data_IF_220507416743
#
_entry.id   IF_220507416743
#
_cell.length_a   1.000
_cell.length_b   1.000
_cell.length_c   1.000
_cell.angle_alpha   90.00
_cell.angle_beta   90.00
_cell.angle_gamma   90.00
#
_symmetry.space_group_name_H-M   'P 1'
#
loop_
_entity.id
_entity.type
_entity.pdbx_description
1 polymer ?
#
# COMPACT_ATOMS: atom_id res chain seq x y z
N UNK A 1 -21.87 -16.19 10.56
CA UNK A 1 -20.77 -16.01 10.08
C UNK A 1 -20.49 -17.35 10.39
N UNK A 2 -20.01 -18.39 9.39
CA UNK A 2 -19.55 -19.68 9.53
C UNK A 2 -18.52 -19.86 10.30
N UNK A 3 -18.10 -20.45 11.40
CA UNK A 3 -16.55 -20.93 12.11
C UNK A 3 -15.57 -20.59 10.86
N UNK A 4 -15.36 -21.17 9.67
CA UNK A 4 -14.16 -21.42 8.60
C UNK A 4 -14.38 -19.99 7.92
N UNK A 5 -15.20 -19.23 7.50
CA UNK A 5 -15.17 -17.68 7.46
C UNK A 5 -14.76 -17.02 8.02
N UNK A 6 -14.57 -17.37 9.77
CA UNK A 6 -13.71 -16.38 10.86
C UNK A 6 -12.09 -16.31 11.01
N UNK A 7 -11.86 -17.83 10.75
CA UNK A 7 -10.70 -18.02 10.51
C UNK A 7 -9.30 -17.35 10.67
N UNK A 8 -9.63 -16.58 9.28
CA UNK A 8 -8.75 -15.71 8.41
C UNK A 8 -8.57 -14.41 9.24
N UNK A 9 -9.69 -14.01 9.96
CA UNK A 9 -9.74 -12.79 10.58
C UNK A 9 -9.59 -13.15 11.95
N UNK A 10 -9.49 -14.14 12.66
CA UNK A 10 -9.16 -14.71 14.04
C UNK A 10 -7.60 -14.23 14.06
N UNK A 11 -6.95 -14.70 12.42
CA UNK A 11 -5.21 -14.54 12.61
C UNK A 11 -5.30 -13.22 12.58
N UNK A 12 -5.94 -11.87 11.97
CA UNK A 12 -5.46 -10.65 11.92
C UNK A 12 -6.03 -9.61 13.58
N UNK A 13 -6.81 -10.56 14.09
CA UNK A 13 -6.91 -10.25 15.79
C UNK A 13 -5.84 -10.45 16.00
N UNK A 14 -5.25 -12.11 16.44
CA UNK A 14 -3.94 -12.66 16.58
C UNK A 14 -3.28 -11.75 16.76
N UNK A 15 -2.61 -11.16 14.99
CA UNK A 15 -1.33 -10.76 14.54
C UNK A 15 -1.92 -8.72 15.43
N UNK A 16 -2.97 -8.59 15.44
CA UNK A 16 -3.28 -7.11 16.05
C UNK A 16 -2.35 -6.93 17.46
N UNK A 17 -3.47 -7.83 18.56
CA UNK A 17 -2.74 -8.35 19.82
C UNK A 17 -1.62 -8.37 19.72
N UNK A 18 -1.11 -8.96 18.90
CA UNK A 18 0.45 -9.08 18.99
C UNK A 18 1.39 -8.12 18.88
N UNK A 19 1.18 -6.79 17.97
CA UNK A 19 1.48 -5.60 18.05
C UNK A 19 1.48 -4.84 18.97
N UNK A 20 0.24 -5.23 19.36
CA UNK A 20 -0.14 -3.89 20.68
C UNK A 20 0.32 -4.72 21.74
N UNK A 21 0.75 -5.43 22.18
CA UNK A 21 2.06 -6.53 23.56
C UNK A 21 0.88 -6.61 24.28
N UNK A 22 -0.50 -7.12 24.32
CA UNK A 22 -1.34 -8.00 25.46
C UNK A 22 -1.22 -9.35 25.41
N UNK A 23 -1.01 -8.93 26.78
CA UNK A 23 -0.86 -10.57 27.30
C UNK A 23 -1.87 -11.05 27.79
N UNK A 24 -2.52 -12.34 26.33
CA UNK A 24 -4.25 -12.81 26.60
C UNK A 24 -3.89 -14.27 27.21
N UNK A 25 -4.65 -14.20 28.22
CA UNK A 25 -5.34 -15.38 29.26
C UNK A 25 -6.18 -16.18 28.46
N UNK A 26 -6.79 -15.39 28.35
CA UNK A 26 -8.33 -16.06 28.13
C UNK A 26 -9.08 -15.49 26.36
N UNK A 27 -9.09 -16.17 25.68
CA UNK A 27 -10.28 -15.74 24.24
C UNK A 27 -11.40 -16.14 24.13
N UNK A 28 -12.36 -15.20 24.07
CA UNK A 28 -13.68 -15.54 23.42
C UNK A 28 -14.43 -15.02 22.22
N UNK A 29 -15.10 -16.07 21.67
CA UNK A 29 -15.44 -15.64 20.35
C UNK A 29 -17.00 -15.85 19.99
N UNK A 30 -17.46 -14.60 19.69
CA UNK A 30 -18.83 -14.86 19.09
C UNK A 30 -18.86 -15.00 17.42
N UNK A 31 -19.70 -15.90 16.55
CA UNK A 31 -19.58 -16.42 15.89
C UNK A 31 -21.42 -16.09 15.07
N UNK A 32 -22.12 -16.62 15.93
CA UNK A 32 -23.36 -16.29 15.44
C UNK A 32 -24.59 -16.19 16.78
N UNK A 33 -25.59 -15.48 16.86
CA UNK A 33 -26.32 -15.12 17.86
C UNK A 33 -26.27 -13.93 18.84
N UNK A 34 -27.12 -13.42 19.63
CA UNK A 34 -27.14 -12.70 20.31
C UNK A 34 -26.99 -12.90 21.83
N UNK A 35 -25.45 -12.68 22.08
CA UNK A 35 -24.92 -12.37 23.66
C UNK A 35 -24.98 -11.08 24.86
N UNK A 36 -25.89 -11.28 25.32
CA UNK A 36 -25.38 -10.50 26.31
C UNK A 36 -24.49 -11.31 27.35
N UNK A 37 -23.23 -9.82 27.81
CA UNK A 37 -21.99 -10.64 28.28
C UNK A 37 -22.22 -9.74 29.97
N UNK A 38 -22.10 -10.73 30.86
CA UNK A 38 -21.86 -10.11 32.21
C UNK A 38 -20.50 -10.08 33.00
N UNK A 39 -19.63 -11.05 32.38
CA UNK A 39 -18.17 -10.87 31.63
C UNK A 39 -17.45 -11.53 31.12
N UNK A 40 -16.45 -10.77 30.01
CA UNK A 40 -16.01 -11.25 29.08
C UNK A 40 -14.36 -11.67 29.68
N UNK A 41 -13.64 -12.71 28.83
CA UNK A 41 -12.52 -12.98 28.95
C UNK A 41 -11.47 -11.64 28.53
N UNK A 42 -10.37 -11.69 28.86
CA UNK A 42 -9.36 -10.60 28.54
C UNK A 42 -9.53 -10.14 26.96
N UNK A 43 -9.59 -10.84 25.70
CA UNK A 43 -9.91 -10.54 24.72
C UNK A 43 -11.54 -11.48 24.21
N UNK A 44 -11.96 -10.39 23.64
CA UNK A 44 -13.19 -10.53 23.10
C UNK A 44 -13.80 -10.73 21.69
N UNK A 45 -14.11 -11.25 20.47
CA UNK A 45 -13.90 -11.14 19.51
C UNK A 45 -15.68 -11.47 19.07
N UNK A 46 -16.09 -10.57 18.35
CA UNK A 46 -17.44 -10.13 17.39
C UNK A 46 -17.68 -10.49 15.92
N UNK A 47 -17.02 -11.79 15.82
CA UNK A 47 -17.06 -12.29 14.59
C UNK A 47 -18.48 -12.70 14.03
N UNK A 48 -19.26 -11.94 13.32
CA UNK A 48 -20.55 -12.07 12.27
C UNK A 48 -21.96 -12.01 13.86
N UNK A 49 -21.72 -12.10 14.90
CA UNK A 49 -22.84 -12.56 15.60
C UNK A 49 -23.42 -10.77 16.32
N UNK A 50 -24.01 -10.68 17.57
CA UNK A 50 -24.44 -9.53 18.03
C UNK A 50 -23.75 -10.07 19.45
N UNK A 51 -22.97 -8.83 20.04
CA UNK A 51 -22.56 -8.63 21.51
C UNK A 51 -23.40 -7.43 22.23
N UNK A 52 -24.01 -7.81 23.36
CA UNK A 52 -24.70 -6.24 23.79
C UNK A 52 -23.76 -6.57 25.18
N UNK A 53 -23.40 -5.13 25.89
CA UNK A 53 -22.89 -4.90 27.58
C UNK A 53 -23.86 -4.10 28.06
N UNK A 54 -24.73 -4.60 28.76
CA UNK A 54 -25.71 -4.17 29.24
C UNK A 54 -25.13 -2.70 29.94
N UNK A 55 -26.02 -1.75 30.65
CA UNK A 55 -25.86 -0.70 31.44
C UNK A 55 -25.41 -0.93 32.78
N UNK A 56 -25.76 -1.85 33.50
CA UNK A 56 -25.50 -2.38 34.73
C UNK A 56 -24.09 -3.66 34.77
N UNK A 57 -23.43 -3.47 33.72
CA UNK A 57 -22.28 -4.41 33.25
C UNK A 57 -21.01 -3.87 33.61
N UNK A 58 -19.66 -3.89 33.94
CA UNK A 58 -18.59 -3.19 33.47
C UNK A 58 -17.93 -4.59 33.17
N UNK A 59 -17.07 -4.57 31.80
CA UNK A 59 -16.22 -5.66 31.02
C UNK A 59 -14.78 -4.72 31.33
N UNK A 60 -13.65 -6.26 31.84
CA UNK A 60 -12.64 -5.53 31.73
C UNK A 60 -11.92 -6.45 30.17
N UNK A 61 -10.75 -5.84 29.44
CA UNK A 61 -10.67 -6.74 28.36
C UNK A 61 -10.75 -6.14 27.02
N UNK A 62 -10.16 -6.45 25.96
CA UNK A 62 -9.81 -5.31 24.92
C UNK A 62 -11.44 -6.07 24.31
N UNK A 63 -12.17 -5.30 23.06
CA UNK A 63 -13.47 -6.55 21.97
C UNK A 63 -12.83 -5.79 21.09
N UNK A 64 -12.23 -6.93 20.00
CA UNK A 64 -12.50 -6.84 18.71
C UNK A 64 -13.96 -7.16 17.88
N UNK A 65 -14.36 -6.34 17.04
CA UNK A 65 -15.32 -6.31 16.58
C UNK A 65 -14.92 -6.31 14.52
N UNK A 66 -15.72 -7.85 14.54
CA UNK A 66 -15.35 -8.05 12.93
C UNK A 66 -16.07 -8.36 12.10
N UNK A 67 -16.82 -7.63 11.62
CA UNK A 67 -18.07 -8.11 10.59
C UNK A 67 -19.45 -8.35 11.38
N UNK A 68 -19.64 -8.52 12.88
CA UNK A 68 -20.46 -8.44 13.59
C UNK A 68 -21.02 -7.32 14.02
N UNK A 69 -22.01 -7.51 15.40
CA UNK A 69 -22.87 -6.20 16.04
C UNK A 69 -22.10 -6.26 17.16
N UNK A 70 -21.68 -4.67 17.72
CA UNK A 70 -21.43 -4.61 19.20
C UNK A 70 -22.59 -3.67 19.63
N UNK A 71 -23.58 -3.63 20.58
CA UNK A 71 -23.85 -2.67 21.42
C UNK A 71 -23.89 -2.33 22.45
N UNK A 72 -22.71 -1.15 23.29
CA UNK A 72 -22.32 -0.82 24.37
C UNK A 72 -23.71 0.75 25.24
N UNK A 73 -23.61 -0.07 26.54
CA UNK A 73 -25.01 0.20 27.20
C UNK A 73 -24.10 0.12 28.70
N UNK A 74 -23.32 -0.45 29.04
CA UNK A 74 -22.59 -0.57 30.35
C UNK A 74 -20.79 0.12 30.12
N UNK A 75 -20.23 -0.34 30.75
CA UNK A 75 -18.35 -0.07 31.08
C UNK A 75 -17.99 -0.80 30.63
N UNK A 76 -16.88 -0.45 29.58
CA UNK A 76 -15.64 -0.91 29.12
C UNK A 76 -14.67 -0.66 29.82
N UNK A 77 -13.86 -1.61 30.28
CA UNK A 77 -12.34 -1.29 30.48
C UNK A 77 -11.45 -2.07 29.70
N UNK A 78 -10.77 -1.08 28.85
CA UNK A 78 -10.18 -1.84 27.69
C UNK A 78 -10.43 -1.06 26.27
N UNK A 79 -9.76 -1.37 25.15
CA UNK A 79 -9.54 -1.13 23.82
C UNK A 79 -10.65 -1.54 22.88
N UNK A 80 -11.36 -1.01 22.51
CA UNK A 80 -12.06 -1.94 21.20
C UNK A 80 -11.94 -1.36 20.14
N UNK A 81 -11.54 -2.67 19.17
CA UNK A 81 -11.20 -2.38 17.96
C UNK A 81 -12.19 -2.63 16.58
N UNK A 82 -12.94 -1.70 15.94
CA UNK A 82 -13.86 -2.52 14.70
C UNK A 82 -13.25 -2.49 13.23
N UNK A 83 -13.12 -3.48 12.95
CA UNK A 83 -12.96 -4.24 10.96
C UNK A 83 -13.98 -4.75 10.80
N UNK A 84 -14.39 -3.46 9.97
CA UNK A 84 -15.82 -4.06 9.44
C UNK A 84 -16.80 -4.59 10.19
N UNK A 85 -18.37 -4.28 9.88
CA UNK A 85 -19.41 -4.19 10.71
C UNK A 85 -20.16 -3.10 11.44
N UNK A 86 -20.66 -2.94 13.02
CA UNK A 86 -21.61 -2.01 13.27
C UNK A 86 -21.51 -2.35 14.63
N UNK A 87 -21.00 -0.67 15.52
CA UNK A 87 -20.82 -0.35 16.89
C UNK A 87 -21.63 0.40 16.82
N UNK A 88 -22.59 0.54 18.17
CA UNK A 88 -23.17 1.12 18.89
C UNK A 88 -22.80 1.55 19.89
N UNK A 89 -22.46 2.87 21.16
CA UNK A 89 -21.97 2.98 22.03
C UNK A 89 -22.73 3.83 22.43
N UNK A 90 -24.51 3.61 23.19
CA UNK A 90 -25.29 3.94 23.99
C UNK A 90 -25.63 5.06 25.19
N UNK A 91 -26.36 5.76 25.49
CA UNK A 91 -26.29 6.88 26.39
C UNK A 91 -25.71 6.41 27.75
N UNK A 92 -24.60 7.09 28.31
CA UNK A 92 -24.26 6.67 29.14
C UNK A 92 -23.18 5.45 29.19
N UNK A 93 -23.05 4.95 28.34
CA UNK A 93 -21.99 4.09 28.30
C UNK A 93 -20.60 4.39 27.86
N UNK A 94 -19.55 3.86 28.93
CA UNK A 94 -18.07 4.27 29.09
C UNK A 94 -17.08 3.61 28.35
N UNK A 95 -16.38 4.04 27.69
CA UNK A 95 -15.38 2.80 27.40
C UNK A 95 -13.87 3.98 27.78
N UNK A 96 -13.20 3.12 28.94
CA UNK A 96 -11.85 3.74 29.36
C UNK A 96 -10.71 4.15 28.60
N UNK A 97 -10.84 2.55 27.70
CA UNK A 97 -9.48 2.88 26.68
C UNK A 97 -10.05 3.70 25.42
N UNK A 98 -9.48 3.14 24.12
CA UNK A 98 -9.20 3.55 22.69
C UNK A 98 -10.08 2.67 22.04
N UNK A 99 -11.16 3.37 21.25
CA UNK A 99 -12.42 3.09 20.42
C UNK A 99 -11.28 3.08 18.90
N UNK A 100 -10.81 2.24 18.42
CA UNK A 100 -9.80 2.11 17.00
C UNK A 100 -11.33 1.80 16.30
N UNK A 101 -11.47 2.67 15.07
CA UNK A 101 -12.34 2.26 13.80
C UNK A 101 -11.27 1.98 12.43
N UNK A 102 -11.76 0.52 12.00
CA UNK A 102 -10.63 0.81 10.28
C UNK A 102 -11.83 0.92 9.55
N UNK A 103 -13.03 0.09 9.38
CA UNK A 103 -14.08 0.07 8.69
C UNK A 103 -15.03 -0.39 9.56
N UNK A 104 -15.96 -0.19 8.57
CA UNK A 104 -17.60 -0.67 9.45
C UNK A 104 -18.40 0.61 9.44
N UNK A 105 -19.17 0.76 10.30
CA UNK A 105 -19.70 2.29 10.93
C UNK A 105 -20.16 1.73 12.53
N UNK A 106 -19.40 3.00 13.16
CA UNK A 106 -19.27 3.54 14.56
C UNK A 106 -20.62 4.55 15.03
N UNK A 107 -21.64 4.18 15.53
CA UNK A 107 -22.23 5.19 16.18
C UNK A 107 -21.79 5.59 17.72
N UNK A 108 -21.49 6.83 18.34
CA UNK A 108 -21.28 7.07 19.68
C UNK A 108 -21.82 8.39 20.18
N UNK A 109 -22.76 7.66 20.89
CA UNK A 109 -23.90 8.72 21.57
C UNK A 109 -22.92 10.19 22.37
N UNK A 110 -23.35 11.67 22.13
CA UNK A 110 -23.18 12.52 21.89
C UNK A 110 -22.48 12.25 24.06
N UNK A 111 -23.85 11.80 24.74
CA UNK A 111 -23.63 11.19 26.13
C UNK A 111 -22.95 10.25 26.55
N UNK A 112 -22.26 9.27 25.54
CA UNK A 112 -21.70 8.31 26.28
C UNK A 112 -19.79 9.04 26.27
N UNK A 113 -19.14 8.21 26.91
CA UNK A 113 -17.38 8.54 27.42
C UNK A 113 -16.53 7.72 26.58
N UNK A 114 -16.08 8.40 25.97
CA UNK A 114 -14.78 7.52 25.46
C UNK A 114 -13.74 7.72 25.33
N UNK A 115 -12.32 7.09 25.84
CA UNK A 115 -11.34 7.78 26.09
C UNK A 115 -10.59 8.13 25.09
N UNK A 116 -10.15 7.45 24.38
CA UNK A 116 -9.63 7.88 22.97
C UNK A 116 -10.26 7.63 21.41
N UNK A 117 -10.82 8.20 20.62
CA UNK A 117 -11.14 7.89 19.20
C UNK A 117 -9.81 8.19 18.58
N UNK A 118 -10.11 6.83 17.74
CA UNK A 118 -8.77 7.01 16.31
C UNK A 118 -9.70 6.61 15.39
N UNK A 119 -10.39 7.13 14.57
CA UNK A 119 -10.74 6.74 12.78
C UNK A 119 -9.94 6.70 11.84
N UNK A 120 -9.33 5.44 11.61
CA UNK A 120 -8.14 5.30 10.25
C UNK A 120 -9.51 5.88 9.18
N UNK A 121 -9.54 7.00 8.78
CA UNK A 121 -9.96 7.14 7.49
C UNK A 121 -8.96 6.79 6.30
N UNK A 122 -9.25 5.74 5.44
CA UNK A 122 -8.50 5.97 4.26
C UNK A 122 -8.23 6.90 3.38
N UNK A 123 -7.01 6.82 3.40
CA UNK A 123 -6.63 8.10 2.53
C UNK A 123 -7.41 7.95 1.53
N UNK A 124 -8.66 8.88 1.20
CA UNK A 124 -9.50 9.28 0.46
C UNK A 124 -8.44 10.19 -0.74
N UNK A 125 -7.99 10.13 -1.78
CA UNK A 125 -6.64 11.22 -2.17
C UNK A 125 -7.83 12.46 -2.64
N UNK A 126 -7.67 13.62 -1.76
CA UNK A 126 -8.34 14.87 -1.32
C UNK A 126 -7.37 15.83 -2.00
N UNK A 127 -6.51 15.57 -3.24
CA UNK A 127 -5.59 16.14 -4.30
C UNK A 127 -7.27 17.20 -5.10
N UNK A 128 -7.03 18.15 -5.25
CA UNK A 128 -7.91 19.14 -5.87
C UNK A 128 -7.35 18.96 -7.78
N UNK A 129 -8.54 18.96 -7.95
CA UNK A 129 -8.49 18.61 -10.04
C UNK A 129 -7.33 19.12 -10.54
N UNK A 130 -7.15 20.66 -9.99
CA UNK A 130 -5.69 21.58 -9.87
C UNK A 130 -4.83 21.11 -9.95
N UNK A 131 -4.52 20.22 -8.80
CA UNK A 131 -3.25 19.77 -8.44
C UNK A 131 -2.59 19.02 -9.06
N UNK A 132 -3.92 17.96 -9.34
CA UNK A 132 -3.74 16.47 -9.72
C UNK A 132 -3.42 16.80 -11.65
N UNK A 133 -3.88 18.00 -11.95
CA UNK A 133 -3.74 18.11 -13.55
C UNK A 133 -1.85 18.49 -13.36
N UNK A 134 -2.09 19.84 -12.62
CA UNK A 134 -0.33 20.18 -12.13
C UNK A 134 0.40 19.36 -11.84
N UNK A 135 0.55 18.20 -11.14
CA UNK A 135 1.33 17.13 -10.97
C UNK A 135 1.30 16.43 -12.37
N UNK A 136 0.51 16.29 -12.73
CA UNK A 136 0.60 15.62 -14.12
C UNK A 136 1.59 16.00 -14.99
N UNK A 137 1.10 17.28 -15.37
CA UNK A 137 2.03 18.41 -16.57
C UNK A 137 3.20 18.81 -16.36
N UNK A 138 3.97 19.09 -14.56
CA UNK A 138 5.36 18.77 -14.11
C UNK A 138 5.94 17.68 -14.45
N UNK A 139 5.01 16.24 -14.31
CA UNK A 139 5.61 14.92 -14.41
C UNK A 139 5.98 14.69 -15.79
N UNK A 140 5.01 15.32 -16.75
CA UNK A 140 4.99 14.90 -18.27
C UNK A 140 5.86 15.81 -18.88
N UNK A 141 6.29 17.12 -18.32
CA UNK A 141 7.59 17.76 -18.83
C UNK A 141 8.90 17.58 -18.26
N UNK A 142 8.63 16.99 -17.25
CA UNK A 142 10.61 16.64 -16.73
C UNK A 142 10.54 15.18 -17.39
N UNK A 143 9.58 14.35 -17.56
CA UNK A 143 9.69 12.91 -17.92
C UNK A 143 9.92 12.65 -19.66
N UNK A 144 9.26 13.49 -20.10
CA UNK A 144 9.11 14.12 -21.37
C UNK A 144 10.49 15.32 -21.70
N UNK A 145 10.91 15.83 -21.56
CA UNK A 145 12.56 16.54 -21.64
C UNK A 145 13.17 15.71 -21.28
N UNK A 146 13.08 14.91 -20.49
CA UNK A 146 14.65 13.64 -20.26
C UNK A 146 14.42 13.00 -21.13
N UNK A 147 13.19 12.30 -21.62
CA UNK A 147 13.40 11.19 -22.41
C UNK A 147 13.70 11.82 -23.70
N UNK A 148 12.99 13.37 -24.02
CA UNK A 148 13.14 13.10 -25.68
C UNK A 148 14.67 13.70 -25.74
N UNK A 149 15.32 14.27 -25.00
CA UNK A 149 16.73 14.45 -24.67
C UNK A 149 17.21 13.14 -24.95
N UNK A 150 17.22 12.42 -24.07
CA UNK A 150 18.27 10.83 -23.92
C UNK A 150 17.79 10.26 -25.25
N UNK A 151 16.16 9.77 -26.02
CA UNK A 151 16.39 9.42 -27.35
C UNK A 151 16.93 9.70 -28.28
N UNK A 152 17.14 10.98 -28.54
CA UNK A 152 18.01 11.99 -29.34
C UNK A 152 19.44 11.87 -29.37
N UNK A 153 19.44 11.98 -28.08
CA UNK A 153 21.31 12.02 -28.06
C UNK A 153 21.81 10.40 -28.03
N UNK A 154 20.87 9.40 -27.57
CA UNK A 154 21.16 7.95 -27.24
C UNK A 154 20.29 7.16 -27.42
N UNK A 155 19.47 6.52 -28.82
CA UNK A 155 18.76 5.77 -29.15
C UNK A 155 18.43 4.36 -28.56
N UNK A 156 19.94 3.82 -28.54
CA UNK A 156 20.07 2.77 -27.87
C UNK A 156 20.26 2.22 -26.65
N UNK A 157 20.23 3.19 -25.98
CA UNK A 157 19.82 2.79 -24.45
C UNK A 157 18.65 2.58 -24.08
N UNK A 158 17.76 3.39 -24.60
CA UNK A 158 16.17 3.20 -24.64
C UNK A 158 15.84 1.81 -25.29
N UNK A 159 16.39 1.31 -26.00
CA UNK A 159 16.29 0.37 -27.03
C UNK A 159 16.26 -1.23 -26.39
N UNK A 160 17.62 -0.86 -25.52
CA UNK A 160 18.63 -1.87 -24.81
C UNK A 160 17.40 -2.35 -23.04
N UNK A 161 16.67 -0.92 -22.89
CA UNK A 161 16.31 -1.46 -21.30
C UNK A 161 15.05 -1.69 -22.25
N UNK A 162 14.72 -1.52 -22.82
CA UNK A 162 12.84 -1.26 -23.57
C UNK A 162 12.91 -2.91 -23.94
N UNK A 163 14.09 -3.57 -24.29
CA UNK A 163 13.92 -4.86 -24.85
C UNK A 163 13.93 -5.57 -23.26
N UNK A 164 14.70 -5.45 -22.36
CA UNK A 164 14.76 -6.10 -21.07
C UNK A 164 13.64 -5.68 -20.12
N UNK A 165 12.50 -4.95 -20.92
CA UNK A 165 11.21 -4.83 -19.96
C UNK A 165 10.34 -5.77 -20.72
N UNK A 166 10.29 -5.68 -22.48
CA UNK A 166 9.20 -6.47 -23.23
C UNK A 166 9.78 -7.84 -23.13
N UNK A 167 10.99 -8.83 -23.32
CA UNK A 167 11.61 -9.57 -23.44
C UNK A 167 11.68 -10.35 -21.78
N UNK A 168 12.20 -9.70 -20.97
CA UNK A 168 12.88 -10.25 -19.72
C UNK A 168 12.04 -9.48 -18.19
N UNK A 169 10.80 -9.20 -18.72
CA UNK A 169 9.84 -8.57 -17.87
C UNK A 169 9.93 -9.48 -16.02
N UNK A 170 9.75 -10.53 -16.03
CA UNK A 170 9.77 -10.96 -14.70
C UNK A 170 10.98 -11.30 -14.02
N UNK A 171 12.45 -11.16 -14.64
CA UNK A 171 13.59 -11.23 -14.23
C UNK A 171 13.80 -9.92 -13.91
N UNK A 172 13.48 -9.01 -14.77
CA UNK A 172 13.62 -7.62 -14.47
C UNK A 172 13.00 -6.67 -13.30
N UNK A 173 11.66 -7.41 -13.24
CA UNK A 173 10.71 -7.59 -11.90
C UNK A 173 11.62 -8.08 -10.62
N UNK A 174 11.98 -9.26 -10.32
CA UNK A 174 12.97 -9.78 -9.08
C UNK A 174 14.08 -9.19 -8.90
N UNK A 175 15.05 -8.87 -10.13
CA UNK A 175 16.02 -8.20 -9.94
C UNK A 175 15.67 -6.67 -9.20
N UNK A 176 14.40 -5.93 -9.86
CA UNK A 176 14.10 -4.60 -9.44
C UNK A 176 14.01 -4.62 -7.96
N UNK A 177 13.15 -5.71 -7.58
CA UNK A 177 12.74 -5.60 -6.25
C UNK A 177 13.23 -6.01 -5.35
N UNK A 178 14.62 -7.00 -5.38
CA UNK A 178 15.94 -7.31 -4.75
C UNK A 178 16.61 -5.88 -4.89
N UNK A 179 17.45 -5.39 -5.88
CA UNK A 179 18.33 -3.88 -6.14
C UNK A 179 17.17 -2.58 -5.29
N UNK A 180 15.91 -2.77 -5.48
CA UNK A 180 15.17 -1.49 -4.61
C UNK A 180 15.15 -1.47 -3.45
N UNK A 181 14.59 -3.04 -2.61
CA UNK A 181 14.74 -2.82 -1.08
C UNK A 181 16.28 -3.46 -1.00
N UNK A 182 16.91 -3.66 -1.28
CA UNK A 182 18.59 -3.56 -1.01
C UNK A 182 19.81 -2.49 -0.50
N UNK A 183 19.13 -1.72 -1.64
CA UNK A 183 19.74 -0.15 -1.88
C UNK A 183 18.61 0.24 -0.80
N UNK A 184 17.46 0.52 -0.56
CA UNK A 184 16.94 1.31 0.34
C UNK A 184 17.25 0.68 1.92
N UNK A 185 17.16 -0.63 2.69
CA UNK A 185 18.02 -0.85 3.43
C UNK A 185 18.99 -0.44 3.55
N UNK A 186 20.29 -0.46 2.55
CA UNK A 186 21.35 -0.41 2.47
C UNK A 186 21.71 1.78 2.68
N UNK A 187 20.74 2.35 1.92
CA UNK A 187 20.81 4.00 2.46
C UNK A 187 20.09 4.21 3.69
N UNK A 188 19.30 3.56 4.45
CA UNK A 188 18.90 3.75 5.82
C UNK A 188 20.08 3.08 6.47
N UNK A 189 20.61 2.56 6.26
CA UNK A 189 22.13 1.75 7.71
C UNK A 189 23.32 3.03 7.09
N UNK A 190 23.26 3.57 5.80
CA UNK A 190 24.37 4.67 5.88
C UNK A 190 23.86 5.91 6.15
N UNK A 191 22.14 6.21 6.09
CA UNK A 191 21.39 7.85 6.96
C UNK A 191 22.12 7.73 8.25
N UNK A 192 21.87 6.73 8.75
CA UNK A 192 22.23 6.16 10.79
C UNK A 192 23.83 6.95 11.00
N UNK A 193 24.82 7.03 9.58
CA UNK A 193 25.79 7.47 10.05
C UNK A 193 26.13 8.82 9.74
N UNK A 194 26.35 9.61 10.49
CA UNK A 194 26.32 11.07 10.25
C UNK A 194 27.38 11.08 8.82
N UNK A 195 28.36 10.67 8.54
CA UNK A 195 29.26 10.62 7.65
C UNK A 195 28.58 9.98 6.48
N UNK A 196 27.91 8.82 6.23
CA UNK A 196 27.72 8.72 5.39
C UNK A 196 26.38 9.14 4.71
N UNK A 197 25.79 10.14 5.35
CA UNK A 197 24.60 10.83 5.03
C UNK A 197 24.55 11.35 3.51
N UNK A 198 25.70 12.51 3.20
CA UNK A 198 25.77 13.08 1.75
C UNK A 198 25.88 11.67 0.92
N UNK A 199 26.60 10.71 1.13
CA UNK A 199 26.35 9.22 0.00
C UNK A 199 24.92 8.77 0.12
N UNK A 200 24.41 8.69 0.61
CA UNK A 200 22.95 8.55 1.37
C UNK A 200 22.07 8.77 -0.02
N UNK A 201 22.03 9.91 0.42
CA UNK A 201 21.31 11.38 -0.34
C UNK A 201 21.35 11.43 -1.82
N UNK A 202 22.67 11.26 -2.13
CA UNK A 202 23.35 11.10 -3.63
C UNK A 202 22.82 9.70 -3.88
N UNK A 203 22.72 8.74 -3.44
CA UNK A 203 22.37 7.44 -3.69
C UNK A 203 20.63 7.31 -4.00
N UNK A 204 20.07 7.83 -3.09
CA UNK A 204 18.47 8.11 -3.31
C UNK A 204 18.03 8.67 -4.61
N UNK A 205 18.65 10.00 -4.38
CA UNK A 205 18.75 10.41 -5.79
C UNK A 205 19.05 10.23 -6.99
N UNK A 206 20.29 9.35 -7.08
CA UNK A 206 20.21 8.42 -8.24
C UNK A 206 19.44 7.13 -8.86
N UNK A 207 19.09 6.75 -7.23
CA UNK A 207 17.64 5.72 -7.25
C UNK A 207 16.44 5.99 -7.85
N UNK A 208 16.15 7.58 -7.67
CA UNK A 208 15.24 8.61 -8.24
C UNK A 208 15.14 8.69 -9.58
N UNK A 209 16.76 8.80 -10.14
CA UNK A 209 16.86 9.27 -11.89
C UNK A 209 16.80 8.02 -12.49
N UNK A 210 17.01 6.66 -12.08
CA UNK A 210 17.01 5.26 -12.64
C UNK A 210 15.30 4.99 -12.55
N UNK A 211 14.30 5.35 -11.36
CA UNK A 211 12.98 5.32 -11.85
C UNK A 211 12.84 5.92 -13.04
N UNK A 212 12.75 7.53 -12.86
CA UNK A 212 12.60 8.24 -14.06
C UNK A 212 12.74 7.65 -15.41
N UNK A 213 13.86 7.05 -15.17
CA UNK A 213 14.84 6.67 -16.58
C UNK A 213 13.99 5.40 -17.31
N UNK A 214 13.70 4.62 -16.06
CA UNK A 214 12.41 3.71 -16.78
C UNK A 214 11.26 3.60 -17.31
N UNK A 215 10.31 5.01 -16.14
CA UNK A 215 9.67 5.36 -16.69
C UNK A 215 9.36 6.03 -18.07
N UNK A 216 10.81 6.70 -18.19
CA UNK A 216 11.14 7.59 -19.84
C UNK A 216 11.09 6.25 -20.86
N UNK A 217 11.54 4.84 -20.12
CA UNK A 217 11.67 3.91 -21.02
C UNK A 217 9.69 3.07 -21.48
N UNK A 218 9.17 3.00 -20.38
CA UNK A 218 7.86 3.08 -20.73
C UNK A 218 7.05 3.76 -21.67
N UNK A 219 6.90 5.08 -21.37
CA UNK A 219 6.53 6.26 -22.66
C UNK A 219 7.16 6.14 -24.02
N UNK A 220 8.85 5.53 -24.36
CA UNK A 220 9.39 5.31 -25.47
C UNK A 220 8.68 4.09 -26.11
N UNK A 221 8.54 2.86 -25.24
CA UNK A 221 7.73 1.71 -26.21
C UNK A 221 6.45 2.00 -26.43
N UNK A 222 5.67 2.96 -25.68
CA UNK A 222 4.53 3.84 -26.14
C UNK A 222 4.12 3.83 -27.24
N UNK A 223 5.03 4.87 -27.39
CA UNK A 223 5.36 5.98 -28.67
C UNK A 223 6.39 5.47 -29.69
N UNK A 224 7.21 3.91 -29.98
CA UNK A 224 7.46 3.90 -31.17
C UNK A 224 6.31 3.07 -31.43
N UNK A 225 5.34 2.56 -30.77
CA UNK A 225 3.98 2.14 -31.79
C UNK A 225 3.14 3.03 -32.53
N UNK A 226 3.15 4.18 -31.79
CA UNK A 226 2.33 5.35 -32.68
C UNK A 226 2.67 5.72 -33.97
N UNK A 227 2.07 5.92 -35.13
CA UNK A 227 2.25 6.17 -36.53
C UNK A 227 3.19 7.84 -36.80
N UNK A 228 3.94 7.90 -35.78
CA UNK A 228 4.74 9.37 -35.42
C UNK A 228 6.36 8.96 -35.86
N UNK A 229 6.96 9.50 -37.10
CA UNK A 229 8.01 9.68 -38.10
C UNK A 229 9.29 10.36 -37.14
N UNK A 230 8.68 11.10 -36.08
CA UNK A 230 10.28 11.49 -35.10
C UNK A 230 9.99 10.99 -33.81
N UNK A 231 11.18 10.00 -34.01
CA UNK A 231 11.27 9.20 -32.62
C UNK A 231 11.22 9.88 -31.29
N UNK A 232 11.78 11.27 -31.09
CA UNK A 232 11.94 12.78 -30.30
C UNK A 232 9.92 12.38 -29.92
N UNK A 233 9.33 12.86 -30.93
CA UNK A 233 8.19 12.97 -30.77
C UNK A 233 6.68 12.14 -30.79
N UNK A 234 7.23 10.71 -31.05
CA UNK A 234 7.13 9.46 -30.48
C UNK A 234 7.28 8.93 -29.57
N UNK A 235 8.05 9.27 -28.79
CA UNK A 235 8.72 9.58 -27.35
C UNK A 235 7.57 10.29 -26.39
N UNK A 236 7.59 11.66 -26.96
CA UNK A 236 6.98 12.60 -26.11
C UNK A 236 4.96 11.79 -25.87
N UNK A 237 4.68 11.76 -27.42
CA UNK A 237 3.18 11.32 -27.43
C UNK A 237 3.08 10.04 -26.51
N UNK A 238 4.18 9.29 -26.88
CA UNK A 238 3.84 7.94 -25.54
C UNK A 238 4.14 8.02 -24.03
N UNK A 239 4.90 8.66 -23.60
CA UNK A 239 4.83 9.41 -22.21
C UNK A 239 3.83 9.85 -22.45
N UNK A 240 3.20 10.84 -22.55
CA UNK A 240 1.88 11.38 -22.34
C UNK A 240 0.85 10.27 -22.27
N UNK A 241 0.86 9.22 -22.93
CA UNK A 241 -0.26 8.16 -23.15
C UNK A 241 0.01 7.17 -22.11
N UNK A 242 1.17 6.79 -21.46
CA UNK A 242 1.99 6.09 -20.54
C UNK A 242 0.90 6.76 -19.35
N UNK A 243 1.06 8.21 -18.94
CA UNK A 243 1.02 8.89 -17.71
C UNK A 243 -0.33 8.75 -17.70
N UNK A 244 -1.30 8.80 -18.75
CA UNK A 244 -2.64 8.98 -18.75
C UNK A 244 -3.09 7.35 -18.52
N UNK A 245 -2.30 6.75 -18.56
CA UNK A 245 -3.08 5.15 -18.38
C UNK A 245 -2.73 4.74 -17.45
N UNK A 246 -1.77 5.60 -16.46
CA UNK A 246 -1.43 5.36 -14.97
C UNK A 246 -2.40 6.58 -14.19
N UNK A 247 -2.42 7.63 -14.27
CA UNK A 247 -3.83 8.29 -14.02
C UNK A 247 -5.23 7.09 -14.06
N UNK A 248 -5.13 6.86 -15.25
CA UNK A 248 -6.59 6.01 -15.11
C UNK A 248 -6.67 4.74 -14.30
N UNK A 249 -5.73 4.08 -14.44
CA UNK A 249 -5.42 2.88 -13.12
C UNK A 249 -5.13 3.67 -12.00
N UNK A 250 -4.91 5.18 -11.33
CA UNK A 250 -4.86 5.49 -10.10
C UNK A 250 -6.23 5.80 -9.97
N UNK A 251 -7.60 5.65 -10.90
CA UNK A 251 -8.91 5.83 -10.18
C UNK A 251 -9.49 4.70 -9.54
N UNK A 252 -9.02 3.54 -9.79
CA UNK A 252 -9.40 1.93 -9.11
C UNK A 252 -8.58 1.63 -7.65
N UNK A 253 -8.89 2.04 -6.43
CA UNK A 253 -8.05 1.98 -5.58
C UNK A 253 -7.35 0.61 -5.64
N UNK A 254 -6.14 0.43 -5.14
CA UNK A 254 -4.98 -0.61 -4.84
C UNK A 254 -4.38 -1.08 -6.50
N UNK A 255 -5.06 -0.65 -7.25
CA UNK A 255 -5.09 -1.03 -8.84
C UNK A 255 -4.08 -0.23 -9.37
N UNK A 256 -3.80 1.18 -9.32
CA UNK A 256 -3.20 1.81 -9.17
C UNK A 256 -1.96 2.23 -8.57
N UNK A 257 -2.05 1.51 -7.30
CA UNK A 257 -0.68 1.32 -6.33
C UNK A 257 0.19 0.35 -7.18
N UNK A 258 -0.46 -0.84 -7.58
CA UNK A 258 -0.11 -2.23 -7.82
C UNK A 258 0.78 -1.92 -8.90
N UNK A 259 -0.12 -1.08 -10.12
CA UNK A 259 0.76 -0.98 -11.43
C UNK A 259 1.59 0.24 -11.20
N UNK A 260 1.95 0.84 -10.71
CA UNK A 260 2.79 2.09 -10.14
C UNK A 260 3.73 1.11 -9.92
N UNK A 261 3.81 0.45 -8.59
CA UNK A 261 5.03 -0.66 -8.45
C UNK A 261 5.39 -1.50 -9.30
N UNK A 262 4.70 -2.17 -10.03
CA UNK A 262 5.34 -2.60 -11.40
C UNK A 262 5.82 -2.42 -12.29
N UNK A 263 5.70 -0.79 -12.18
CA UNK A 263 6.13 -0.28 -12.99
C UNK A 263 7.51 0.22 -12.73
N UNK A 264 7.48 0.73 -11.28
CA UNK A 264 9.19 1.27 -10.77
C UNK A 264 10.07 0.17 -11.04
N UNK A 265 9.38 -1.02 -10.09
CA UNK A 265 10.48 -2.57 -9.95
C UNK A 265 10.69 -3.04 -11.18
N UNK A 266 10.06 -3.36 -12.74
CA UNK A 266 10.30 -3.34 -13.65
C UNK A 266 11.05 -2.83 -14.71
N UNK A 267 10.79 -1.49 -14.56
CA UNK A 267 12.21 -0.28 -15.07
C UNK A 267 13.38 -0.35 -14.08
N UNK A 268 13.34 0.05 -13.12
CA UNK A 268 14.26 -0.28 -12.47
C UNK A 268 15.23 -1.40 -12.67
N UNK A 269 14.76 -2.50 -12.37
CA UNK A 269 15.38 -3.84 -12.82
C UNK A 269 15.65 -4.44 -14.10
N UNK A 270 15.24 -3.61 -14.87
CA UNK A 270 15.45 -3.59 -16.83
C UNK A 270 16.69 -2.48 -16.96
N UNK A 271 16.82 -1.39 -16.18
CA UNK A 271 17.92 -0.41 -15.80
C UNK A 271 19.01 -0.83 -15.61
N UNK A 272 19.53 -1.38 -14.02
CA UNK A 272 20.29 -2.25 -13.67
C UNK A 272 20.70 -3.94 -14.95
N UNK A 273 19.67 -4.43 -15.20
CA UNK A 273 19.90 -5.45 -16.36
C UNK A 273 21.06 -5.19 -17.12
N UNK A 274 20.82 -4.37 -17.68
CA UNK A 274 21.49 -3.61 -18.64
C UNK A 274 22.62 -2.51 -18.61
N UNK A 275 23.23 -2.53 -17.37
CA UNK A 275 24.00 -1.68 -17.16
C UNK A 275 23.38 0.01 -17.48
N UNK A 276 22.67 0.42 -17.32
CA UNK A 276 21.66 1.64 -17.89
C UNK A 276 21.57 1.79 -19.18
N UNK A 277 21.30 0.51 -19.97
CA UNK A 277 21.06 0.67 -21.60
C UNK A 277 22.26 0.81 -22.60
N UNK A 278 23.33 0.29 -21.20
CA UNK A 278 24.92 0.18 -22.12
C UNK A 278 24.89 -1.28 -22.93
N UNK A 279 24.70 -1.98 -22.80
CA UNK A 279 23.92 -3.28 -22.90
C UNK A 279 23.03 -4.08 -23.01
N UNK A 280 22.62 -4.98 -23.57
CA UNK A 280 21.85 -5.95 -24.04
C UNK A 280 21.45 -6.87 -23.06
N UNK A 281 20.51 -6.74 -22.07
CA UNK A 281 20.09 -8.25 -21.48
C UNK A 281 20.60 -9.21 -21.92
N UNK A 282 20.90 -10.44 -22.21
CA UNK A 282 20.73 -11.59 -22.75
C UNK A 282 20.88 -12.85 -21.11
N UNK A 283 19.91 -13.35 -21.20
CA UNK A 283 20.14 -14.35 -19.22
C UNK A 283 20.69 -15.62 -20.54
N UNK A 284 21.51 -15.80 -19.10
CA UNK A 284 22.51 -17.31 -19.27
C UNK A 284 21.57 -18.39 -19.65
N UNK A 285 21.87 -19.06 -20.89
CA UNK A 285 21.54 -20.23 -21.39
C UNK A 285 22.26 -21.60 -20.42
N UNK A 286 21.31 -22.09 -19.95
CA UNK A 286 22.24 -23.31 -19.19
C UNK A 286 22.50 -24.26 -20.93
N UNK A 287 23.78 -24.68 -20.99
CA UNK A 287 24.05 -25.42 -21.81
C UNK A 287 23.70 -26.54 -21.95
N UNK A 288 22.44 -27.40 -22.76
CA UNK A 288 21.63 -28.29 -23.38
C UNK A 288 20.01 -28.56 -22.37
N UNK A 289 19.64 -27.33 -22.17
CA UNK A 289 18.13 -27.34 -22.14
C UNK A 289 17.57 -27.23 -23.26
N UNK A 290 16.88 -27.61 -23.66
CA UNK A 290 15.54 -27.53 -24.68
C UNK A 290 14.62 -27.25 -24.02
#
# INVERSE_FOLDING_TARGET
>A
MSPTEAIPLLIVVLLMISIGGGDVQEMSVTFQGDNGVDSLADVHVVAGGTTTVPENVTVDGDIYIIGGTAAIDGTVDGDMTLLDGNLSIDDGATVTGTLQTYSGSAAVSSDASVGQLSRFEAPTPSSSPAQRVGAFLLQFLVLGAFGWWLVKRHPLLFENVGAAITEHALVSGVVGSLGATTLLVLFVYMAFTLILLPLAIVGLFAEFLIILYGQAVFGYLIGTRLPIERDGVATLAGIAAFLLVLELLGVVPYLGGVAQLAVAVVGFGAVLNTYFGLQRFEPVTIPGGT
#
